data_IF_124083842642
#
_entry.id   IF_124083842642
#
_cell.length_a   1.000
_cell.length_b   1.000
_cell.length_c   1.000
_cell.angle_alpha   90.00
_cell.angle_beta   90.00
_cell.angle_gamma   90.00
#
_symmetry.space_group_name_H-M   'P 1'
#
loop_
_entity.id
_entity.type
_entity.pdbx_description
1 polymer ?
#
# COMPACT_ATOMS: atom_id res chain seq x y z
N UNK A 1 -8.41 -50.94 -14.88
CA UNK A 1 -8.05 -49.90 -16.22
C UNK A 1 -8.74 -48.73 -16.28
N UNK A 2 -8.89 -47.80 -15.12
CA UNK A 2 -10.03 -46.73 -15.74
C UNK A 2 -9.51 -45.85 -16.81
N UNK A 3 -10.06 -45.81 -17.51
CA UNK A 3 -9.78 -44.69 -18.90
C UNK A 3 -10.06 -43.64 -18.73
N UNK A 4 -8.56 -43.02 -19.20
CA UNK A 4 -8.44 -41.26 -18.94
C UNK A 4 -9.38 -40.97 -20.23
N UNK A 5 -10.73 -40.41 -19.34
CA UNK A 5 -11.14 -39.11 -20.69
C UNK A 5 -10.48 -37.91 -21.12
N UNK A 6 -10.67 -38.37 -22.71
CA UNK A 6 -10.04 -37.08 -23.58
C UNK A 6 -10.79 -36.14 -23.64
N UNK A 7 -10.14 -35.07 -22.90
CA UNK A 7 -10.24 -33.53 -22.66
C UNK A 7 -10.37 -33.35 -24.14
N UNK A 8 -11.17 -32.57 -24.95
CA UNK A 8 -10.82 -31.83 -26.12
C UNK A 8 -10.60 -30.57 -26.19
N UNK A 9 -9.66 -29.92 -26.52
CA UNK A 9 -9.12 -28.40 -26.20
C UNK A 9 -10.44 -27.69 -26.91
N UNK A 10 -11.07 -26.77 -25.70
CA UNK A 10 -11.88 -25.49 -25.96
C UNK A 10 -11.05 -24.40 -26.54
N UNK A 11 -11.41 -24.69 -28.18
CA UNK A 11 -11.09 -23.45 -28.91
C UNK A 11 -11.58 -22.11 -29.14
N UNK A 12 -10.48 -21.28 -28.43
CA UNK A 12 -10.92 -20.03 -27.75
C UNK A 12 -11.18 -18.75 -28.76
N UNK A 13 -12.14 -18.21 -29.24
CA UNK A 13 -12.88 -17.46 -29.98
C UNK A 13 -11.91 -16.29 -30.41
N UNK A 14 -11.19 -15.90 -29.32
CA UNK A 14 -9.95 -15.35 -29.30
C UNK A 14 -8.93 -14.95 -27.55
N UNK A 15 -7.51 -14.85 -28.16
CA UNK A 15 -6.38 -14.91 -26.93
C UNK A 15 -6.93 -13.89 -25.93
N UNK A 16 -6.83 -12.64 -26.06
CA UNK A 16 -7.36 -11.64 -25.51
C UNK A 16 -8.33 -10.65 -26.26
N UNK A 17 -9.37 -9.69 -25.35
CA UNK A 17 -10.32 -8.89 -26.12
C UNK A 17 -9.14 -7.85 -25.76
N UNK A 18 -9.40 -7.09 -27.58
CA UNK A 18 -8.92 -5.92 -27.73
C UNK A 18 -9.48 -4.25 -26.44
N UNK A 19 -8.54 -3.72 -25.59
CA UNK A 19 -8.57 -2.58 -24.70
C UNK A 19 -8.42 -1.74 -24.91
N UNK A 20 -8.74 -0.41 -25.49
CA UNK A 20 -8.32 0.82 -25.59
C UNK A 20 -7.15 0.94 -24.06
N UNK A 21 -6.20 1.38 -24.59
CA UNK A 21 -4.92 1.72 -23.38
C UNK A 21 -5.15 3.66 -23.73
N UNK A 22 -6.21 4.38 -24.23
CA UNK A 22 -6.16 5.58 -25.05
C UNK A 22 -6.01 6.60 -24.09
N UNK A 23 -7.04 6.09 -23.00
CA UNK A 23 -7.56 6.72 -21.45
C UNK A 23 -6.05 7.18 -20.82
N UNK A 24 -4.95 6.38 -20.44
CA UNK A 24 -3.92 5.94 -19.68
C UNK A 24 -2.46 6.86 -20.74
N UNK A 25 -2.42 6.43 -21.82
CA UNK A 25 -1.04 6.74 -22.89
C UNK A 25 -1.48 8.17 -23.17
N UNK A 26 -2.58 8.26 -23.95
CA UNK A 26 -2.66 9.84 -24.52
C UNK A 26 -3.29 11.14 -23.50
N UNK A 27 -4.45 10.47 -22.43
CA UNK A 27 -5.37 11.43 -22.16
C UNK A 27 -4.36 11.59 -20.91
N UNK A 28 -4.14 10.60 -19.91
CA UNK A 28 -3.56 11.05 -18.50
C UNK A 28 -1.87 11.30 -18.68
N UNK A 29 -1.41 10.83 -19.51
CA UNK A 29 -0.02 10.94 -19.34
C UNK A 29 0.67 12.37 -20.44
N UNK A 30 -0.34 12.59 -21.44
CA UNK A 30 0.42 14.05 -22.55
C UNK A 30 -0.89 15.32 -22.04
N UNK A 31 -1.96 15.22 -21.38
CA UNK A 31 -3.02 16.11 -21.40
C UNK A 31 -3.42 16.32 -19.94
N UNK A 32 -3.55 15.83 -18.93
CA UNK A 32 -3.83 15.99 -17.82
C UNK A 32 -2.82 17.05 -17.25
N UNK A 33 -2.98 17.96 -16.59
CA UNK A 33 -2.48 18.89 -15.26
C UNK A 33 -2.26 18.11 -14.17
N UNK A 34 -1.74 19.18 -13.22
CA UNK A 34 -1.52 18.63 -11.68
C UNK A 34 -2.72 18.69 -11.02
N UNK A 35 -3.80 19.39 -11.46
CA UNK A 35 -5.53 19.52 -10.61
C UNK A 35 -6.32 18.61 -10.54
N UNK A 36 -6.18 17.94 -12.32
CA UNK A 36 -6.55 16.79 -12.30
C UNK A 36 -5.62 15.79 -11.97
N UNK A 37 -4.39 15.33 -12.08
CA UNK A 37 -3.75 14.30 -11.52
C UNK A 37 -3.89 14.77 -10.16
N UNK A 38 -4.05 15.28 -9.30
CA UNK A 38 -3.45 15.04 -7.73
C UNK A 38 -4.91 14.57 -7.08
N UNK A 39 -6.09 14.89 -7.22
CA UNK A 39 -7.00 14.36 -6.88
C UNK A 39 -7.27 12.81 -7.29
N UNK A 40 -6.39 12.43 -8.11
CA UNK A 40 -6.95 10.55 -8.69
C UNK A 40 -6.07 10.02 -7.80
N UNK A 41 -4.41 10.38 -7.69
CA UNK A 41 -3.14 9.81 -7.94
C UNK A 41 -2.38 10.23 -6.51
N UNK A 42 -2.66 11.16 -5.48
CA UNK A 42 -2.96 11.88 -4.47
C UNK A 42 -1.00 12.04 -4.17
N UNK A 43 -0.74 12.62 -4.91
CA UNK A 43 0.84 12.55 -5.16
C UNK A 43 0.74 13.03 -6.58
N UNK A 44 1.42 14.19 -6.74
CA UNK A 44 2.42 15.06 -7.75
C UNK A 44 2.48 14.37 -8.77
N UNK A 45 2.88 14.55 -10.53
CA UNK A 45 3.05 13.52 -11.30
C UNK A 45 4.56 13.35 -10.97
N UNK A 46 5.61 14.49 -10.65
CA UNK A 46 6.95 14.33 -10.78
C UNK A 46 6.96 13.14 -9.42
N UNK A 47 6.31 13.22 -8.38
CA UNK A 47 6.84 12.28 -7.11
C UNK A 47 6.32 10.56 -7.46
N UNK A 48 5.20 10.59 -8.43
CA UNK A 48 4.85 9.44 -9.21
C UNK A 48 6.09 8.77 -9.86
N UNK A 49 6.39 9.73 -10.79
CA UNK A 49 7.71 8.92 -11.61
C UNK A 49 8.91 8.53 -11.18
N UNK A 50 9.42 9.43 -10.10
CA UNK A 50 10.15 8.84 -8.92
C UNK A 50 9.90 7.73 -8.22
N UNK A 51 8.65 7.45 -7.55
CA UNK A 51 8.10 5.97 -7.33
C UNK A 51 8.19 5.34 -8.34
N UNK A 52 7.92 5.38 -9.27
CA UNK A 52 7.93 4.76 -10.39
C UNK A 52 9.64 4.09 -10.74
N UNK A 53 10.77 4.95 -10.22
CA UNK A 53 12.06 4.61 -10.53
C UNK A 53 12.32 3.98 -9.21
N UNK A 54 11.81 3.83 -8.80
CA UNK A 54 12.47 3.32 -6.80
C UNK A 54 11.67 2.07 -6.97
N UNK A 55 10.54 1.91 -7.50
CA UNK A 55 10.08 0.61 -7.59
C UNK A 55 10.55 -0.70 -8.80
N UNK A 56 10.77 0.06 -9.65
CA UNK A 56 11.61 -0.38 -11.10
C UNK A 56 12.25 -1.74 -10.46
N UNK A 57 13.14 -1.88 -9.95
CA UNK A 57 13.94 -3.26 -9.42
C UNK A 57 12.74 -4.39 -8.67
N UNK A 58 11.69 -3.99 -8.57
CA UNK A 58 11.11 -5.22 -7.99
C UNK A 58 9.89 -5.24 -8.87
N UNK A 59 8.97 -4.71 -10.06
CA UNK A 59 8.11 -4.41 -10.78
C UNK A 59 8.59 -5.10 -12.10
N UNK A 60 9.91 -4.64 -12.65
CA UNK A 60 10.12 -5.06 -14.45
C UNK A 60 9.61 -5.77 -14.82
N UNK A 61 8.68 -5.96 -15.73
CA UNK A 61 8.89 -7.34 -16.88
C UNK A 61 9.69 -7.01 -17.62
N UNK A 62 9.41 -8.41 -18.81
CA UNK A 62 9.70 -8.25 -20.14
C UNK A 62 8.37 -9.07 -20.79
N UNK A 63 8.58 -8.53 -22.10
CA UNK A 63 7.88 -8.66 -22.95
C UNK A 63 7.81 -10.55 -23.74
N UNK A 64 6.46 -10.89 -23.35
CA UNK A 64 6.77 -12.49 -24.37
C UNK A 64 6.17 -12.28 -25.73
N UNK A 65 6.45 -13.53 -26.19
CA UNK A 65 5.91 -13.52 -27.51
C UNK A 65 3.57 -13.27 -27.76
N UNK A 66 3.69 -13.54 -26.43
CA UNK A 66 2.11 -13.43 -26.63
C UNK A 66 1.79 -12.18 -25.95
N UNK A 67 2.23 -11.69 -25.75
CA UNK A 67 2.00 -10.24 -24.96
C UNK A 67 3.12 -9.20 -24.47
N UNK A 68 2.90 -7.57 -24.53
CA UNK A 68 4.07 -6.72 -24.54
C UNK A 68 3.52 -6.76 -22.49
N UNK A 69 4.56 -6.65 -21.72
CA UNK A 69 4.68 -6.49 -20.80
C UNK A 69 4.04 -4.76 -20.39
N UNK A 70 3.46 -4.50 -19.03
CA UNK A 70 3.17 -3.43 -18.75
C UNK A 70 3.83 -2.55 -18.16
N UNK A 71 3.77 -1.44 -18.95
CA UNK A 71 4.89 -0.62 -18.42
C UNK A 71 5.55 -0.42 -16.99
N UNK A 72 6.05 0.13 -16.38
CA UNK A 72 6.32 0.04 -14.82
C UNK A 72 5.15 1.37 -14.02
N UNK A 73 5.20 2.60 -15.06
CA UNK A 73 4.21 3.48 -14.76
C UNK A 73 2.98 3.21 -14.80
N UNK A 74 2.52 2.33 -15.47
CA UNK A 74 0.82 1.90 -15.98
C UNK A 74 0.90 1.11 -14.65
N UNK A 75 1.48 0.37 -14.39
CA UNK A 75 1.05 -0.93 -13.26
C UNK A 75 1.37 -0.17 -11.87
N UNK A 76 2.05 1.04 -11.66
CA UNK A 76 1.70 1.40 -10.48
C UNK A 76 0.63 2.34 -10.66
N UNK A 77 0.40 3.40 -11.68
CA UNK A 77 -0.54 4.08 -11.72
C UNK A 77 -1.83 3.18 -11.54
N UNK A 78 -2.36 1.83 -12.16
CA UNK A 78 -3.27 1.19 -11.90
C UNK A 78 -3.63 0.58 -10.17
N UNK A 79 -2.08 0.06 -9.55
CA UNK A 79 -2.07 0.02 -8.26
C UNK A 79 -2.35 1.50 -6.89
N UNK A 80 -1.91 2.97 -7.54
CA UNK A 80 -2.26 3.71 -6.76
C UNK A 80 -3.91 4.20 -6.88
N UNK A 81 -4.24 4.37 -8.27
CA UNK A 81 -5.76 4.50 -8.40
C UNK A 81 -6.77 3.85 -7.79
N UNK A 82 -6.23 2.38 -7.77
CA UNK A 82 -7.24 1.70 -6.94
C UNK A 82 -6.93 1.80 -5.14
N UNK A 83 -5.94 2.40 -5.07
CA UNK A 83 -5.57 2.60 -3.34
C UNK A 83 -6.09 4.18 -2.85
N UNK A 84 -6.41 4.82 -3.92
CA UNK A 84 -6.42 6.65 -3.79
C UNK A 84 -8.05 6.85 -4.01
N UNK A 85 -8.95 6.01 -4.63
CA UNK A 85 -10.46 5.54 -5.07
C UNK A 85 -11.16 4.75 -4.61
N UNK A 86 -12.68 5.15 -4.45
CA UNK A 86 -13.82 3.80 -3.80
C UNK A 86 -13.55 3.28 -5.40
N UNK A 87 -12.67 3.35 -6.28
CA UNK A 87 -13.26 2.66 -7.81
C UNK A 87 -12.94 1.17 -7.83
N UNK A 88 -13.84 0.14 -8.51
CA UNK A 88 -14.01 -0.89 -8.37
C UNK A 88 -12.72 -1.30 -9.13
N UNK A 89 -12.21 -2.89 -9.36
CA UNK A 89 -11.26 -3.41 -9.65
C UNK A 89 -11.60 -3.44 -11.51
N UNK A 90 -13.15 -3.70 -11.46
CA UNK A 90 -13.91 -4.21 -12.98
C UNK A 90 -13.91 -2.30 -13.41
N UNK A 91 -14.18 -1.29 -13.06
CA UNK A 91 -13.50 -0.18 -13.49
C UNK A 91 -12.06 0.79 -13.67
N UNK A 92 -11.47 0.02 -12.77
CA UNK A 92 -9.89 0.37 -13.01
C UNK A 92 -9.67 -0.50 -14.40
N UNK A 93 -10.29 -1.84 -14.65
CA UNK A 93 -9.40 -3.19 -16.06
C UNK A 93 -9.98 -1.96 -16.82
N UNK A 94 -10.75 -1.70 -17.01
CA UNK A 94 -11.93 -0.93 -18.01
C UNK A 94 -11.26 0.06 -18.64
N UNK A 95 -11.45 1.05 -17.73
CA UNK A 95 -10.23 2.51 -17.53
C UNK A 95 -9.15 2.48 -18.17
N UNK A 96 -7.93 1.45 -17.67
CA UNK A 96 -6.41 1.42 -17.73
C UNK A 96 -6.43 0.50 -19.05
N UNK A 97 -7.56 -0.26 -19.53
CA UNK A 97 -7.55 -1.14 -20.73
C UNK A 97 -6.32 -2.06 -20.74
N UNK A 98 -7.30 -2.71 -19.04
CA UNK A 98 -6.18 -4.23 -18.60
C UNK A 98 -7.75 -5.50 -18.60
N UNK A 99 -6.80 -6.58 -18.17
CA UNK A 99 -7.84 -7.60 -17.15
C UNK A 99 -7.68 -7.37 -15.76
N UNK A 100 -8.77 -7.60 -15.33
CA UNK A 100 -9.41 -7.67 -13.92
C UNK A 100 -8.50 -8.48 -13.11
N UNK A 101 -8.09 -9.58 -13.10
CA UNK A 101 -7.02 -9.82 -12.37
C UNK A 101 -5.27 -9.66 -12.68
N UNK A 102 -5.47 -9.07 -13.22
CA UNK A 102 -4.29 -7.81 -13.94
C UNK A 102 -3.69 -6.57 -12.92
N UNK A 103 -5.08 -6.05 -12.50
CA UNK A 103 -5.35 -4.94 -11.83
C UNK A 103 -5.14 -5.29 -10.42
N UNK A 104 -5.80 -6.25 -10.47
CA UNK A 104 -5.56 -7.64 -8.91
C UNK A 104 -4.07 -7.64 -8.22
N UNK A 105 -3.33 -8.48 -9.52
CA UNK A 105 -2.12 -8.40 -9.50
C UNK A 105 -1.13 -6.85 -9.24
N UNK A 106 -1.60 -6.14 -10.25
CA UNK A 106 -0.52 -4.87 -9.96
C UNK A 106 -0.43 -4.25 -8.62
N UNK A 107 -1.88 -4.70 -7.90
CA UNK A 107 -2.37 -3.43 -6.89
C UNK A 107 -1.10 -4.17 -5.63
N UNK A 108 -1.28 -5.57 -5.50
CA UNK A 108 -0.89 -6.65 -5.10
C UNK A 108 0.38 -6.68 -5.22
N UNK A 109 1.06 -6.22 -6.22
CA UNK A 109 2.54 -6.33 -6.39
C UNK A 109 3.26 -5.08 -5.86
N UNK A 110 2.38 -3.95 -6.47
CA UNK A 110 3.01 -2.73 -6.12
C UNK A 110 3.24 -2.57 -4.79
N UNK A 111 1.87 -2.61 -3.82
CA UNK A 111 1.84 -2.49 -2.70
C UNK A 111 2.78 -3.17 -1.66
N UNK A 112 3.21 -4.95 -2.33
CA UNK A 112 4.46 -5.65 -1.91
C UNK A 112 5.64 -4.60 -1.77
N UNK A 113 5.68 -4.19 -2.95
CA UNK A 113 7.13 -3.60 -3.12
C UNK A 113 7.68 -2.55 -2.37
N UNK A 114 6.46 -1.20 -2.41
CA UNK A 114 6.48 -0.24 -2.00
C UNK A 114 6.73 -0.71 -0.04
N UNK A 115 6.09 -1.69 0.25
CA UNK A 115 6.70 -2.49 2.06
C UNK A 115 8.16 -2.66 1.79
N UNK A 116 8.12 -3.55 0.55
CA UNK A 116 9.71 -4.04 1.10
C UNK A 116 11.03 -3.15 0.69
N UNK A 117 11.01 -1.96 -0.03
CA UNK A 117 11.65 -1.05 -0.78
C UNK A 117 11.89 0.33 0.40
N UNK A 118 10.60 -0.01 0.48
CA UNK A 118 10.58 1.76 0.87
C UNK A 118 10.14 1.76 2.33
N UNK A 119 9.64 1.06 2.94
CA UNK A 119 8.97 1.51 4.22
C UNK A 119 10.37 1.67 5.21
N UNK A 120 11.09 0.96 4.95
CA UNK A 120 12.42 1.22 5.90
C UNK A 120 13.40 2.30 5.64
N UNK A 121 12.94 3.23 4.47
CA UNK A 121 13.49 4.30 4.28
C UNK A 121 12.82 5.62 4.57
N UNK A 122 11.31 5.19 5.22
CA UNK A 122 10.42 6.67 5.13
C UNK A 122 10.19 6.40 6.13
N UNK A 123 10.00 4.73 7.17
CA UNK A 123 9.62 4.83 8.27
C UNK A 123 10.70 4.98 9.41
N UNK A 124 11.07 5.51 9.71
CA UNK A 124 12.80 5.75 10.19
C UNK A 124 12.99 6.46 11.46
N UNK A 125 13.41 6.05 13.04
CA UNK A 125 13.58 7.18 14.07
C UNK A 125 14.70 8.44 12.95
N UNK A 126 14.63 9.26 12.45
CA UNK A 126 15.18 10.75 12.75
C UNK A 126 16.20 10.62 13.96
N UNK A 127 17.17 12.12 13.86
CA UNK A 127 17.78 12.52 14.70
C UNK A 127 16.31 12.81 16.17
N UNK A 128 17.49 12.24 17.19
CA UNK A 128 16.52 11.79 18.38
C UNK A 128 16.78 13.05 19.18
N UNK A 129 17.48 13.62 18.77
CA UNK A 129 17.77 15.13 19.81
C UNK A 129 17.12 16.74 19.03
N UNK A 130 16.89 16.62 17.67
CA UNK A 130 15.63 16.96 17.19
C UNK A 130 14.45 16.73 17.30
N UNK A 131 13.95 15.55 17.41
CA UNK A 131 12.41 15.43 17.96
C UNK A 131 12.53 15.17 19.23
N UNK A 132 12.91 15.83 20.33
CA UNK A 132 13.47 15.82 21.91
C UNK A 132 13.05 17.58 21.93
N UNK A 133 13.52 18.51 21.14
CA UNK A 133 13.66 19.73 20.84
C UNK A 133 12.29 20.24 20.51
N UNK A 134 12.11 19.09 19.52
CA UNK A 134 10.81 19.60 18.89
C UNK A 134 9.34 19.63 19.75
N UNK A 135 10.01 18.62 20.53
CA UNK A 135 8.37 18.31 21.51
C UNK A 135 8.91 19.29 22.56
N UNK A 136 9.43 19.47 23.73
CA UNK A 136 10.08 20.63 24.26
C UNK A 136 9.38 21.47 24.23
N UNK A 137 9.22 21.92 22.56
CA UNK A 137 8.93 23.75 22.19
C UNK A 137 7.33 23.32 22.44
N UNK A 138 6.54 22.13 22.57
CA UNK A 138 5.26 22.22 22.64
C UNK A 138 4.90 21.77 23.93
N UNK A 139 5.83 22.16 25.08
CA UNK A 139 5.51 21.84 26.11
C UNK A 139 6.19 20.28 26.54
N UNK A 140 6.35 19.52 25.70
CA UNK A 140 7.07 17.53 26.38
C UNK A 140 8.14 17.77 26.53
N UNK A 141 8.76 17.81 27.81
CA UNK A 141 10.79 17.86 27.31
C UNK A 141 11.07 16.22 27.66
N UNK A 142 11.92 16.28 27.03
CA UNK A 142 12.32 14.56 26.90
C UNK A 142 11.74 13.50 26.25
N UNK A 143 10.39 14.04 25.20
CA UNK A 143 9.74 13.11 24.33
C UNK A 143 10.61 12.96 23.21
N UNK A 144 10.53 12.05 23.05
CA UNK A 144 11.00 10.96 21.75
C UNK A 144 10.18 10.69 20.62
N UNK A 145 8.72 10.90 21.19
CA UNK A 145 7.96 10.52 20.20
C UNK A 145 6.52 10.39 20.94
N UNK A 146 5.31 10.83 19.69
CA UNK A 146 4.02 10.59 20.55
C UNK A 146 3.13 8.90 19.60
N UNK A 147 2.97 7.88 20.66
CA UNK A 147 2.43 6.91 19.97
C UNK A 147 0.70 6.81 20.29
N UNK A 148 -0.05 6.28 19.16
CA UNK A 148 -1.79 5.87 19.06
C UNK A 148 -1.53 4.93 18.07
N UNK A 149 -2.76 4.11 18.28
CA UNK A 149 -3.77 3.29 17.14
C UNK A 149 -4.40 3.90 16.82
N UNK A 150 -4.61 3.95 15.81
CA UNK A 150 -5.78 4.22 14.79
C UNK A 150 -6.12 2.32 13.77
N UNK A 151 -7.77 2.57 13.61
CA UNK A 151 -8.33 1.17 13.17
C UNK A 151 -9.08 1.80 11.22
N UNK A 152 -8.00 0.77 10.72
CA UNK A 152 -7.83 0.70 9.41
C UNK A 152 -9.42 0.18 9.02
N UNK A 153 -10.57 0.39 8.32
CA UNK A 153 -11.61 -0.26 8.20
C UNK A 153 -11.26 -1.44 7.19
N UNK A 154 -11.72 -2.50 7.55
CA UNK A 154 -11.70 -3.70 6.48
C UNK A 154 -12.92 -4.50 5.83
N UNK A 155 -12.80 -4.86 5.03
CA UNK A 155 -14.21 -6.42 4.74
C UNK A 155 -13.81 -7.39 6.02
N UNK A 156 -14.94 -8.05 6.61
CA UNK A 156 -15.17 -8.62 7.38
C UNK A 156 -15.14 -10.28 7.17
N UNK A 157 -13.36 -10.59 7.71
CA UNK A 157 -12.89 -12.16 7.51
C UNK A 157 -13.97 -13.07 7.45
N UNK A 158 -13.63 -14.34 6.73
CA UNK A 158 -14.69 -14.66 6.78
C UNK A 158 -14.33 -15.93 7.83
N UNK A 159 -13.68 -16.34 8.86
CA UNK A 159 -13.08 -16.44 9.63
C UNK A 159 -12.61 -15.82 11.04
N UNK A 160 -12.98 -15.88 12.27
CA UNK A 160 -13.17 -14.79 13.74
C UNK A 160 -13.24 -13.67 12.90
N UNK A 161 -14.62 -13.29 12.54
CA UNK A 161 -14.73 -11.67 12.29
C UNK A 161 -15.18 -11.19 13.65
N UNK A 162 -15.68 -11.76 14.38
CA UNK A 162 -15.90 -11.06 15.59
C UNK A 162 -14.64 -10.34 16.45
N UNK A 163 -13.75 -10.59 16.15
CA UNK A 163 -12.35 -10.69 16.69
C UNK A 163 -11.85 -8.76 16.43
N UNK A 164 -12.28 -8.58 14.76
CA UNK A 164 -12.03 -7.45 13.94
C UNK A 164 -13.04 -6.54 14.18
N UNK A 165 -14.40 -6.93 14.88
CA UNK A 165 -14.94 -5.63 15.26
C UNK A 165 -14.46 -4.99 16.25
N UNK A 166 -14.56 -3.84 16.11
CA UNK A 166 -13.97 -2.72 17.65
C UNK A 166 -15.24 -2.36 17.96
N UNK A 167 -14.26 -1.51 19.26
CA UNK A 167 -15.71 -0.55 20.14
C UNK A 167 -16.73 -0.02 19.52
N UNK A 168 -16.64 0.45 18.08
CA UNK A 168 -17.20 1.31 17.30
C UNK A 168 -18.32 0.20 16.53
N UNK A 169 -18.28 -0.85 16.60
CA UNK A 169 -18.94 -2.04 15.62
C UNK A 169 -19.13 -2.34 14.68
N UNK A 170 -17.49 -1.81 13.71
CA UNK A 170 -16.97 -1.88 12.36
C UNK A 170 -16.17 -2.57 12.52
N UNK A 171 -15.62 -3.60 11.40
CA UNK A 171 -14.82 -4.73 10.90
C UNK A 171 -13.30 -3.65 11.15
N UNK A 172 -12.42 -3.94 11.82
CA UNK A 172 -10.67 -2.76 11.76
C UNK A 172 -9.61 -3.60 12.05
N UNK A 173 -8.54 -3.40 11.25
CA UNK A 173 -7.31 -3.88 11.57
C UNK A 173 -6.65 -2.31 12.38
N UNK A 174 -6.16 -2.50 13.42
CA UNK A 174 -4.89 -2.02 14.52
C UNK A 174 -3.89 -1.31 13.32
N UNK A 175 -3.87 0.13 13.10
CA UNK A 175 -2.10 0.23 12.99
C UNK A 175 -1.89 1.21 14.37
N UNK A 176 -0.73 0.79 14.95
CA UNK A 176 0.22 1.33 15.74
C UNK A 176 0.87 2.20 15.10
N UNK A 177 1.38 3.58 15.38
CA UNK A 177 2.29 4.42 14.82
C UNK A 177 2.88 5.33 16.29
N UNK A 178 4.27 4.98 15.88
CA UNK A 178 5.02 6.20 16.69
C UNK A 178 5.84 7.55 15.36
N UNK A 179 5.01 8.62 16.19
CA UNK A 179 4.86 9.51 15.44
C UNK A 179 6.52 10.59 16.08
N UNK A 180 7.07 11.58 15.26
CA UNK A 180 7.70 12.54 15.73
C UNK A 180 6.95 14.31 16.19
N UNK A 181 7.80 15.31 16.25
CA UNK A 181 7.05 16.25 16.59
C UNK A 181 6.30 17.08 15.33
N UNK A 182 6.67 16.39 14.18
CA UNK A 182 6.11 16.61 12.80
C UNK A 182 5.25 15.67 12.84
N UNK A 183 4.86 15.40 13.31
CA UNK A 183 3.57 14.00 12.81
C UNK A 183 3.99 13.19 11.54
N UNK A 184 5.66 12.75 11.58
CA UNK A 184 6.11 11.96 10.62
C UNK A 184 6.59 10.69 11.75
N UNK A 185 5.92 9.38 10.71
CA UNK A 185 5.68 8.30 11.52
C UNK A 185 7.56 7.76 11.62
N UNK A 186 7.78 7.32 12.83
CA UNK A 186 9.03 6.90 13.26
C UNK A 186 9.26 5.31 13.20
N UNK A 187 8.06 4.89 13.57
CA UNK A 187 8.27 3.00 13.78
C UNK A 187 6.26 3.17 13.66
N UNK A 188 5.97 2.00 13.14
CA UNK A 188 4.94 1.09 13.03
C UNK A 188 4.41 -0.21 13.22
N UNK A 189 3.57 -0.53 13.43
CA UNK A 189 2.86 -1.91 14.23
C UNK A 189 1.88 -1.92 13.92
N UNK A 190 1.37 -3.36 12.76
CA UNK A 190 0.21 -3.30 11.79
C UNK A 190 -0.26 -5.10 12.01
N UNK A 191 -1.86 -4.74 11.79
CA UNK A 191 -2.50 -6.40 11.25
C UNK A 191 -3.13 -7.09 12.69
N UNK A 192 -2.92 -6.20 13.98
CA UNK A 192 -3.92 -6.75 14.85
C UNK A 192 -5.46 -6.59 14.99
N UNK A 193 -6.09 -7.51 14.82
CA UNK A 193 -7.47 -7.29 15.22
C UNK A 193 -8.44 -6.36 15.93
N UNK A 194 -8.90 -5.44 15.50
CA UNK A 194 -9.61 -3.99 15.79
C UNK A 194 -10.62 -4.10 17.17
N UNK A 195 -10.46 -5.49 17.41
CA UNK A 195 -10.79 -5.73 19.06
C UNK A 195 -10.20 -5.49 20.33
N UNK A 196 -8.65 -6.07 19.62
CA UNK A 196 -7.14 -6.16 20.73
C UNK A 196 -7.51 -4.20 21.26
N UNK A 197 -7.34 -4.70 22.38
CA UNK A 197 -6.85 -2.99 23.29
C UNK A 197 -5.11 -2.59 23.03
N UNK A 198 -5.30 -0.91 22.49
CA UNK A 198 -3.83 -0.49 22.42
C UNK A 198 -2.72 -1.10 23.34
N UNK A 199 -2.96 -0.80 24.92
CA UNK A 199 -2.42 -1.31 25.46
C UNK A 199 -0.97 -2.82 25.16
N UNK A 200 -2.38 -3.95 24.87
CA UNK A 200 -1.79 -5.09 24.34
C UNK A 200 -0.94 -4.88 23.05
N UNK A 201 -1.57 -4.18 22.11
CA UNK A 201 -0.96 -4.28 20.93
C UNK A 201 0.45 -3.37 20.99
N UNK A 202 0.95 -2.43 22.30
CA UNK A 202 1.91 -2.08 22.37
C UNK A 202 3.05 -2.76 23.24
N UNK A 203 2.50 -3.60 24.07
CA UNK A 203 2.81 -4.89 24.60
C UNK A 203 3.44 -5.76 23.78
N UNK A 204 3.19 -6.00 22.75
CA UNK A 204 3.64 -6.92 21.91
C UNK A 204 3.68 -6.18 20.10
N UNK A 205 4.11 -5.27 20.28
CA UNK A 205 4.91 -4.62 18.95
C UNK A 205 6.69 -4.76 19.23
N UNK A 206 7.35 -4.58 18.31
CA UNK A 206 8.51 -4.38 17.94
C UNK A 206 8.92 -3.09 18.82
N UNK A 207 8.55 -1.79 18.92
CA UNK A 207 9.14 -0.75 19.53
C UNK A 207 8.87 -1.20 20.72
N UNK A 208 7.92 -1.59 21.10
CA UNK A 208 7.89 -2.19 23.07
C UNK A 208 9.35 -2.79 23.26
N UNK A 209 9.66 -4.05 22.57
CA UNK A 209 11.12 -4.29 23.07
C UNK A 209 12.19 -3.65 23.24
N UNK A 210 12.51 -3.19 22.04
CA UNK A 210 13.39 -2.46 21.46
C UNK A 210 13.47 -1.11 22.82
N UNK A 211 12.46 -0.67 23.20
CA UNK A 211 12.22 0.17 24.70
C UNK A 211 12.75 -0.21 25.48
N UNK A 212 12.54 -1.66 26.05
CA UNK A 212 12.85 -2.22 27.40
C UNK A 212 14.04 -2.44 27.12
N UNK A 213 14.63 -3.17 26.02
CA UNK A 213 16.24 -3.40 25.67
C UNK A 213 17.31 -1.88 25.81
N UNK A 214 16.29 -0.71 25.91
CA UNK A 214 17.51 0.41 25.64
C UNK A 214 17.89 0.61 24.54
N UNK A 215 17.63 0.13 23.01
CA UNK A 215 17.76 0.01 22.18
C UNK A 215 17.61 0.62 21.04
N UNK A 216 16.61 1.21 21.17
CA UNK A 216 15.28 2.25 20.43
C UNK A 216 15.78 3.78 20.20
N UNK A 217 16.14 4.42 21.30
CA UNK A 217 16.75 5.72 21.01
C UNK A 217 18.77 5.31 21.19
N UNK A 218 19.11 4.90 20.20
CA UNK A 218 20.20 5.19 20.25
C UNK A 218 21.45 6.55 20.48
N UNK A 219 22.37 6.68 20.85
CA UNK A 219 23.53 7.80 21.25
C UNK A 219 23.94 7.93 19.99
#
# INVERSE_FOLDING_TARGET
MVAMGHVDPVERRFWARETSSDWWDRIVLQVWDESQWLPNFRMRKGTFLELCELLSPALKRQDTRMRAALTIQKRVAIALWKLATPDSYRSVANQFGVGKSTVGVAVMQVAHAIVDLLLSKVVTLGDVQVIIDGFAVMGFPNCGGAIDGTHIPILGPEHQGSQYINRKGYFSMVLQALVDHKGRFTNINVGWPGKVHDARVFKNSGLFRRLQEGVYFLD
#
